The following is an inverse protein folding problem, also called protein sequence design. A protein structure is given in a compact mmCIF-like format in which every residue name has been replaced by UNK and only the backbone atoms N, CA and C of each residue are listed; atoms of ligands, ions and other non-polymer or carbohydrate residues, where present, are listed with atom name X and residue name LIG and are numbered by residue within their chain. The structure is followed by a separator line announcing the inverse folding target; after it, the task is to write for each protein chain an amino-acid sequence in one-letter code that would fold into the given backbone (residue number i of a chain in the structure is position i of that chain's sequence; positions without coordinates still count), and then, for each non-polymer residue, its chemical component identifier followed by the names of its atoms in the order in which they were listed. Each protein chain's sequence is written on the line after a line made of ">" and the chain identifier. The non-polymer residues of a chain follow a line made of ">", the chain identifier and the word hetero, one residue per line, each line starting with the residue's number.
data_IF_606498571853
#
_entry.id   IF_606498571853
#
_cell.length_a   1.000
_cell.length_b   1.000
_cell.length_c   1.000
_cell.angle_alpha   90.00
_cell.angle_beta   90.00
_cell.angle_gamma   90.00
#
_symmetry.space_group_name_H-M   'P 1'
#
loop_
_entity.id
_entity.type
_entity.pdbx_description
1 polymer ?
#
# COMPACT_ATOMS: atom_id res chain seq x y z
N UNK A 1 14.34 -16.31 -3.25
CA UNK A 1 13.61 -15.58 -1.47
C UNK A 1 12.43 -15.00 -1.85
N UNK A 2 11.03 -15.11 -1.52
CA UNK A 2 10.18 -14.52 -2.13
C UNK A 2 10.35 -13.06 -0.42
N UNK A 3 10.86 -12.20 -1.03
CA UNK A 3 10.91 -10.64 -0.57
C UNK A 3 9.81 -9.98 0.53
N UNK A 4 10.55 -9.68 1.78
CA UNK A 4 9.48 -8.96 2.40
C UNK A 4 8.32 -7.68 2.10
N UNK A 5 7.14 -7.96 2.05
CA UNK A 5 6.65 -7.01 1.54
C UNK A 5 5.57 -6.57 2.63
N UNK A 6 5.24 -5.11 2.16
CA UNK A 6 4.15 -4.35 3.52
C UNK A 6 2.94 -5.10 4.08
N UNK A 7 2.24 -5.78 3.12
CA UNK A 7 1.63 -6.67 3.85
C UNK A 7 1.97 -7.83 4.87
N UNK A 8 3.09 -8.56 4.50
CA UNK A 8 3.54 -9.57 5.13
C UNK A 8 4.35 -8.97 6.53
N UNK A 9 4.77 -7.91 6.61
CA UNK A 9 5.34 -6.61 7.88
C UNK A 9 4.19 -6.74 8.54
N UNK A 10 2.92 -6.02 8.32
CA UNK A 10 1.76 -6.28 8.88
C UNK A 10 0.94 -7.16 9.28
N UNK A 11 1.00 -7.71 8.80
CA UNK A 11 0.48 -9.51 8.95
C UNK A 11 1.54 -10.24 10.36
N UNK A 12 3.08 -9.67 10.07
CA UNK A 12 3.51 -10.20 11.30
C UNK A 12 3.82 -9.35 12.70
N UNK A 13 3.36 -7.69 12.02
CA UNK A 13 2.93 -7.50 13.30
C UNK A 13 1.97 -7.64 14.59
N UNK A 14 0.69 -8.21 13.39
CA UNK A 14 -0.36 -8.50 14.27
C UNK A 14 -0.20 -9.64 14.58
N UNK A 15 0.17 -10.55 14.20
CA UNK A 15 0.38 -12.19 14.78
C UNK A 15 1.57 -13.01 13.79
N UNK A 16 2.92 -13.15 14.41
CA UNK A 16 3.52 -14.30 13.76
C UNK A 16 3.07 -15.47 13.02
N UNK A 17 2.06 -16.27 13.72
CA UNK A 17 1.69 -17.27 12.95
C UNK A 17 0.47 -16.71 12.18
N UNK A 18 0.05 -15.88 11.77
CA UNK A 18 -0.92 -15.05 10.97
C UNK A 18 0.46 -15.47 9.42
N UNK A 19 1.34 -14.07 10.02
CA UNK A 19 2.03 -14.67 8.52
C UNK A 19 2.71 -15.97 8.29
N UNK A 20 2.70 -16.74 9.34
CA UNK A 20 3.45 -18.09 9.12
C UNK A 20 2.46 -18.83 8.03
N UNK A 21 1.07 -18.76 8.57
CA UNK A 21 0.07 -19.55 7.85
C UNK A 21 -0.40 -18.95 6.47
N UNK A 22 -0.46 -17.71 6.77
CA UNK A 22 -0.27 -16.86 5.46
C UNK A 22 0.77 -17.15 3.92
N UNK A 23 1.88 -18.15 4.34
CA UNK A 23 3.37 -18.22 3.64
C UNK A 23 3.00 -19.76 3.42
N UNK A 24 3.43 -20.78 4.15
CA UNK A 24 3.04 -22.59 4.17
C UNK A 24 1.76 -22.95 4.32
N UNK A 25 0.51 -21.95 4.26
CA UNK A 25 -0.73 -22.77 4.52
C UNK A 25 -1.83 -22.15 4.26
N UNK A 26 -1.52 -21.52 2.92
CA UNK A 26 -2.85 -20.78 1.70
C UNK A 26 -4.00 -21.15 1.81
N UNK A 27 -3.85 -22.59 1.84
CA UNK A 27 -5.18 -23.35 1.96
C UNK A 27 -6.06 -22.90 2.97
N UNK A 28 -5.56 -22.50 4.41
CA UNK A 28 -6.55 -22.75 4.97
C UNK A 28 -7.24 -21.56 5.54
N UNK A 29 -7.02 -20.62 4.43
CA UNK A 29 -7.53 -19.30 4.85
C UNK A 29 -8.98 -19.59 4.51
N UNK A 30 -9.45 -18.63 5.21
CA UNK A 30 -11.34 -18.79 4.70
C UNK A 30 -12.04 -17.79 4.05
N UNK A 31 -11.96 -17.69 3.08
CA UNK A 31 -12.81 -16.74 2.49
C UNK A 31 -13.88 -16.57 2.77
N UNK A 32 -13.80 -15.11 3.43
CA UNK A 32 -15.52 -14.39 4.25
C UNK A 32 -15.91 -13.59 3.49
N UNK A 33 -17.26 -13.54 2.77
CA UNK A 33 -18.04 -12.51 1.95
C UNK A 33 -17.61 -11.34 2.17
N UNK A 34 -17.84 -11.17 3.61
CA UNK A 34 -18.12 -9.70 4.37
C UNK A 34 -16.24 -9.40 3.65
N UNK A 35 -15.41 -10.06 3.65
CA UNK A 35 -13.90 -9.64 3.44
C UNK A 35 -13.91 -9.24 1.75
N UNK A 36 -14.24 -9.41 1.04
CA UNK A 36 -14.35 -9.66 -0.38
C UNK A 36 -15.18 -7.57 -0.42
N UNK A 37 -16.45 -7.78 0.11
CA UNK A 37 -16.74 -6.36 0.03
C UNK A 37 -15.96 -5.05 1.17
N UNK A 38 -15.08 -5.43 1.32
CA UNK A 38 -13.95 -4.68 2.55
C UNK A 38 -13.36 -4.51 1.01
N UNK A 39 -12.39 -5.27 0.59
CA UNK A 39 -11.63 -5.33 -0.55
C UNK A 39 -12.03 -4.61 -1.88
N UNK A 40 -13.38 -4.52 -2.28
CA UNK A 40 -13.64 -3.90 -2.86
C UNK A 40 -14.19 -2.45 -2.74
N UNK A 41 -14.64 -1.98 -1.69
CA UNK A 41 -14.71 -0.58 -0.73
C UNK A 41 -13.59 0.05 -0.87
N UNK A 42 -12.50 -1.01 -0.12
CA UNK A 42 -11.05 -0.18 -0.27
C UNK A 42 -10.22 0.17 -1.64
N UNK A 43 -10.77 -0.81 -2.74
CA UNK A 43 -10.13 -0.38 -4.09
C UNK A 43 -11.11 0.97 -4.13
N UNK A 44 -12.25 1.40 -4.37
CA UNK A 44 -13.13 2.39 -4.71
C UNK A 44 -12.56 3.33 -3.99
N UNK A 45 -12.57 3.18 -2.81
CA UNK A 45 -11.68 4.23 -1.75
C UNK A 45 -10.36 4.58 -2.51
N UNK A 46 -9.63 3.86 -2.56
CA UNK A 46 -8.21 4.55 -3.14
C UNK A 46 -8.23 4.78 -4.50
N UNK A 47 -9.08 4.83 -5.69
CA UNK A 47 -9.48 4.93 -6.90
C UNK A 47 -9.56 6.06 -6.46
N UNK A 48 -10.59 6.72 -5.82
CA UNK A 48 -11.13 8.33 -5.34
C UNK A 48 -9.78 8.89 -5.17
N UNK A 49 -9.28 8.44 -3.96
CA UNK A 49 -8.41 9.22 -3.18
C UNK A 49 -7.10 9.13 -4.71
N UNK A 50 -6.61 9.12 -5.29
CA UNK A 50 -5.77 9.64 -6.01
C UNK A 50 -5.74 10.49 -7.09
N UNK A 51 -7.29 10.94 -7.18
CA UNK A 51 -7.15 12.53 -8.02
C UNK A 51 -7.60 13.40 -6.50
N UNK A 52 -7.07 13.19 -5.45
CA UNK A 52 -7.23 14.16 -4.31
C UNK A 52 -6.66 15.72 -4.13
N UNK A 53 -5.32 15.61 -4.83
CA UNK A 53 -4.29 16.59 -5.35
C UNK A 53 -4.59 16.72 -6.64
N UNK A 54 -5.35 16.20 -7.41
CA UNK A 54 -5.02 17.04 -8.66
C UNK A 54 -4.70 16.02 -9.74
N UNK A 55 -3.95 16.22 -10.97
CA UNK A 55 -3.20 16.02 -11.75
C UNK A 55 -2.55 14.71 -11.28
N UNK A 56 -2.33 13.55 -11.49
CA UNK A 56 -1.73 12.27 -10.97
C UNK A 56 -0.97 11.89 -12.22
N UNK A 57 0.00 10.64 -11.92
CA UNK A 57 0.86 9.54 -12.58
C UNK A 57 0.57 8.40 -11.91
N UNK A 58 -0.23 7.70 -12.47
CA UNK A 58 -0.35 5.91 -11.70
C UNK A 58 0.88 5.47 -12.53
N UNK A 59 1.47 4.45 -11.61
CA UNK A 59 2.57 3.74 -11.80
C UNK A 59 2.05 2.23 -12.22
N UNK A 60 0.66 2.03 -11.17
CA UNK A 60 0.45 0.64 -11.61
C UNK A 60 0.69 -0.09 -13.16
N UNK A 61 1.01 -1.42 -13.01
CA UNK A 61 1.64 -2.26 -14.40
C UNK A 61 1.48 -3.62 -13.87
N UNK A 62 0.80 -4.03 -15.09
CA UNK A 62 0.72 -5.66 -15.36
C UNK A 62 1.13 -6.66 -16.07
N UNK A 63 1.82 -7.39 -15.86
CA UNK A 63 2.43 -8.53 -16.86
C UNK A 63 1.74 -9.14 -17.86
N UNK A 64 1.68 -9.94 -18.96
CA UNK A 64 1.04 -10.82 -19.43
C UNK A 64 0.46 -11.76 -19.11
N UNK A 65 0.44 -12.49 -17.86
CA UNK A 65 -0.46 -13.09 -17.00
C UNK A 65 -1.22 -12.73 -16.02
N UNK A 66 -1.23 -11.21 -16.11
CA UNK A 66 -1.76 -10.94 -14.88
C UNK A 66 -1.88 -10.25 -13.74
N UNK A 67 -0.75 -11.00 -13.47
CA UNK A 67 0.14 -10.39 -12.09
C UNK A 67 0.76 -9.19 -12.25
N UNK A 68 1.19 -8.68 -10.86
CA UNK A 68 1.81 -6.80 -10.81
C UNK A 68 3.03 -6.80 -11.37
N UNK A 69 3.72 -6.41 -12.65
CA UNK A 69 4.88 -6.05 -13.26
C UNK A 69 5.18 -5.33 -11.86
N UNK A 70 6.32 -5.64 -11.10
CA UNK A 70 6.50 -4.89 -9.54
C UNK A 70 8.23 -4.23 -10.23
N UNK A 71 8.82 -4.64 -11.58
CA UNK A 71 10.15 -3.96 -11.74
C UNK A 71 9.68 -2.81 -12.75
N UNK A 72 8.71 -2.82 -13.00
CA UNK A 72 8.29 -1.57 -14.11
C UNK A 72 7.77 -0.77 -12.97
N UNK A 73 6.81 -1.20 -12.61
CA UNK A 73 6.18 0.04 -11.32
C UNK A 73 7.69 0.51 -10.48
N UNK A 74 8.57 -0.42 -9.93
CA UNK A 74 9.85 0.69 -9.70
C UNK A 74 10.65 1.30 -10.19
N UNK A 75 10.47 1.23 -11.34
CA UNK A 75 11.36 1.89 -12.82
C UNK A 75 9.94 2.88 -13.12
N UNK A 76 8.98 2.87 -12.99
CA UNK A 76 8.38 4.31 -13.64
C UNK A 76 7.84 5.21 -12.13
N UNK A 77 8.29 4.65 -11.44
CA UNK A 77 8.13 5.42 -9.62
C UNK A 77 9.58 6.28 -10.01
N UNK A 78 10.54 5.73 -10.08
CA UNK A 78 11.45 6.35 -10.28
C UNK A 78 11.94 7.85 -11.59
N UNK A 79 11.29 6.75 -12.54
CA UNK A 79 11.40 7.74 -13.64
C UNK A 79 9.96 9.39 -13.50
N UNK A 80 9.13 9.06 -12.38
CA UNK A 80 8.45 9.97 -12.43
C UNK A 80 8.96 10.87 -11.44
N UNK A 81 9.37 10.71 -10.49
CA UNK A 81 10.65 11.17 -9.60
C UNK A 81 11.64 11.86 -10.33
N UNK A 82 12.09 11.74 -10.94
CA UNK A 82 13.02 12.58 -11.39
C UNK A 82 12.64 13.32 -12.79
N UNK A 83 11.64 13.55 -13.33
CA UNK A 83 10.61 14.18 -14.16
C UNK A 83 9.85 15.05 -13.44
N UNK A 84 9.84 15.30 -12.27
CA UNK A 84 9.42 15.93 -11.33
C UNK A 84 7.65 16.44 -11.30
N UNK A 85 7.47 14.86 -11.55
CA UNK A 85 5.63 14.87 -11.42
C UNK A 85 5.22 14.79 -9.99
N UNK A 86 4.33 16.14 -9.40
CA UNK A 86 3.76 16.12 -8.58
C UNK A 86 3.27 15.02 -7.43
N UNK A 87 2.23 14.16 -7.82
CA UNK A 87 1.27 13.80 -7.83
C UNK A 87 2.01 11.72 -8.29
N UNK A 88 2.30 11.21 -7.49
CA UNK A 88 2.31 9.97 -8.04
C UNK A 88 1.72 8.70 -7.67
N UNK A 89 0.76 8.17 -7.61
CA UNK A 89 -0.28 7.17 -7.38
C UNK A 89 0.65 5.90 -7.21
N UNK A 90 0.36 4.73 -6.30
CA UNK A 90 0.71 3.44 -6.11
C UNK A 90 2.42 3.13 -6.06
N UNK A 91 3.08 4.52 -5.89
CA UNK A 91 4.56 4.65 -5.93
C UNK A 91 5.45 3.58 -5.28
N UNK A 92 5.90 2.52 -5.94
CA UNK A 92 6.50 1.50 -6.05
C UNK A 92 8.11 1.49 -5.70
N UNK A 93 8.64 1.04 -4.73
CA UNK A 93 10.05 1.11 -3.70
C UNK A 93 10.61 -0.15 -3.59
N UNK A 94 11.84 -0.51 -3.68
CA UNK A 94 12.50 -1.92 -3.18
C UNK A 94 14.11 -1.24 -2.64
N UNK A 95 13.78 -1.84 -1.61
CA UNK A 95 15.22 -1.76 -0.43
C UNK A 95 15.48 -3.27 -0.10
N UNK A 96 16.90 -3.51 0.37
CA UNK A 96 17.39 -4.45 0.57
C UNK A 96 16.19 -5.57 1.30
N UNK A 97 15.39 -6.14 -0.28
CA UNK A 97 14.70 -6.98 -0.27
C UNK A 97 13.32 -7.08 0.39
N UNK A 98 13.01 -5.95 0.54
CA UNK A 98 11.84 -5.35 0.83
C UNK A 98 10.61 -4.83 -0.49
N UNK A 99 9.55 -4.65 0.04
CA UNK A 99 8.98 -4.06 -1.33
C UNK A 99 7.44 -2.74 -0.41
N UNK A 100 7.14 -2.03 -1.11
CA UNK A 100 6.27 -1.71 -0.39
C UNK A 100 5.71 -0.40 -2.08
N UNK A 101 4.57 -0.57 -1.93
CA UNK A 101 3.97 0.21 -2.54
C UNK A 101 2.91 1.74 -1.83
N UNK A 102 3.51 2.60 -1.92
CA UNK A 102 2.95 3.75 -2.00
C UNK A 102 1.34 4.48 -2.28
N UNK A 103 0.18 4.22 -1.82
CA UNK A 103 -1.01 4.55 -2.49
C UNK A 103 -0.41 6.29 -2.75
N UNK A 104 -0.19 7.04 -2.62
CA UNK A 104 -0.07 8.64 -2.59
C UNK A 104 1.19 9.17 -2.39
N UNK A 105 2.24 9.74 -3.75
CA UNK A 105 3.62 9.85 -3.18
C UNK A 105 3.29 11.73 -3.95
N UNK A 106 3.28 12.43 -3.16
CA UNK A 106 3.47 13.69 -3.52
C UNK A 106 4.30 14.72 -3.07
N UNK A 107 4.93 15.63 -3.92
CA UNK A 107 6.36 16.31 -4.03
C UNK A 107 5.77 17.50 -2.73
N UNK A 108 6.90 17.32 -2.02
CA UNK A 108 6.86 18.33 -0.98
C UNK A 108 8.23 19.44 -0.75
N UNK A 109 8.28 20.61 -1.37
CA UNK A 109 9.49 21.18 -1.23
C UNK A 109 10.38 20.42 -2.00
N UNK A 110 11.20 20.19 -1.41
CA UNK A 110 12.82 19.42 -1.82
C UNK A 110 12.52 18.06 -1.35
N UNK A 111 11.23 17.44 -0.68
CA UNK A 111 11.16 16.26 -0.36
C UNK A 111 10.26 15.62 -1.27
N UNK A 112 9.53 14.86 -0.64
CA UNK A 112 8.05 13.48 -0.61
C UNK A 112 7.38 13.51 0.52
N UNK A 113 6.40 13.53 0.54
CA UNK A 113 5.28 13.10 1.16
C UNK A 113 4.42 12.18 1.04
N UNK A 114 4.09 10.98 1.76
CA UNK A 114 3.32 9.73 1.53
C UNK A 114 2.26 10.13 2.43
N UNK A 115 1.10 9.25 1.62
CA UNK A 115 -0.18 9.21 2.10
C UNK A 115 -0.76 8.13 2.03
N UNK A 116 -1.26 7.49 3.16
CA UNK A 116 -1.50 6.29 2.98
C UNK A 116 -3.27 6.08 2.95
N UNK A 117 -4.15 5.50 2.12
CA UNK A 117 -5.27 5.99 2.01
C UNK A 117 -6.31 4.45 2.64
N UNK A 118 -6.69 5.00 3.62
CA UNK A 118 -7.67 3.69 4.57
C UNK A 118 -9.02 4.37 4.49
N UNK A 119 -10.01 3.00 3.98
CA UNK A 119 -11.11 2.74 4.07
C UNK A 119 -11.69 2.45 5.64
N UNK A 120 -12.29 3.33 6.34
CA UNK A 120 -12.30 3.26 7.61
C UNK A 120 -13.49 4.40 8.07
N UNK A 121 -14.60 4.60 9.03
CA UNK A 121 -15.18 5.26 9.60
C UNK A 121 -13.97 6.38 10.46
N UNK A 122 -13.82 7.51 10.40
CA UNK A 122 -12.90 7.84 11.62
C UNK A 122 -14.29 8.18 12.58
N UNK A 123 -14.50 7.43 14.20
CA UNK A 123 -14.74 8.23 15.26
C UNK A 123 -14.41 9.58 15.15
N UNK A 124 -15.43 10.69 15.81
CA UNK A 124 -15.66 12.08 16.02
C UNK A 124 -14.64 12.43 17.00
N UNK A 125 -14.73 11.58 17.88
CA UNK A 125 -14.12 11.75 19.55
C UNK A 125 -13.68 10.46 20.06
N UNK A 126 -12.40 10.57 20.91
CA UNK A 126 -11.92 9.50 21.86
C UNK A 126 -10.76 8.23 21.63
N UNK A 127 -11.55 7.70 20.30
CA UNK A 127 -10.61 6.18 19.43
C UNK A 127 -9.60 6.96 18.97
N UNK A 128 -9.24 8.16 18.48
CA UNK A 128 -8.21 8.22 17.39
C UNK A 128 -7.10 7.95 17.78
N UNK A 129 -6.28 7.48 18.80
CA UNK A 129 -5.09 7.15 18.75
C UNK A 129 -5.13 5.79 18.41
N UNK A 130 -5.99 4.98 19.37
CA UNK A 130 -6.12 3.85 18.95
C UNK A 130 -6.10 3.04 17.69
N UNK A 131 -6.81 3.79 16.49
CA UNK A 131 -6.51 3.79 15.34
C UNK A 131 -5.90 3.77 14.85
N UNK A 132 -4.75 5.01 14.81
CA UNK A 132 -3.09 5.21 14.30
C UNK A 132 -2.58 4.24 14.94
N UNK A 133 -2.46 4.13 16.08
CA UNK A 133 -1.87 3.27 16.10
C UNK A 133 -1.77 1.62 15.52
N UNK A 134 -2.69 1.78 15.57
CA UNK A 134 -3.19 0.11 14.82
C UNK A 134 -2.88 0.24 13.08
N UNK A 135 -2.50 1.34 12.35
CA UNK A 135 -1.63 1.62 11.05
C UNK A 135 -0.27 2.18 11.28
N UNK A 136 0.43 2.44 12.45
CA UNK A 136 1.62 2.96 12.45
C UNK A 136 2.68 1.55 11.59
N UNK A 137 2.56 0.56 11.52
CA UNK A 137 3.20 -0.56 11.09
C UNK A 137 3.71 -0.01 9.39
N UNK A 138 1.96 -0.07 8.89
CA UNK A 138 2.03 0.14 7.75
C UNK A 138 2.81 1.61 7.37
N UNK A 139 2.53 2.53 7.81
CA UNK A 139 3.89 4.20 7.60
C UNK A 139 5.43 3.73 8.36
N UNK A 140 5.57 2.64 9.29
CA UNK A 140 7.22 2.31 9.56
C UNK A 140 7.97 1.72 8.68
N UNK A 141 6.76 0.80 7.58
CA UNK A 141 7.20 -0.25 7.16
C UNK A 141 7.69 0.91 5.29
N UNK A 142 6.88 1.45 5.45
CA UNK A 142 7.35 2.49 3.90
C UNK A 142 8.38 3.90 4.49
N UNK A 143 8.88 4.30 5.58
CA UNK A 143 9.56 5.24 5.69
C UNK A 143 10.81 4.98 6.00
#
# INVERSE_FOLDING_TARGET
>A
MKGLSKSRYTAFCQCPKNLWLKIFKPEEATEDEGQQARFERGNQIGDLAMGLFGDFKEVTSHQEDGSLDLQKMIALTKQYMDEGVENICEASFSCEGGYCAVDILRKDGDGWAIYEVKSTSFPLFNEKQTKLEKYAPDFAYQK
#
